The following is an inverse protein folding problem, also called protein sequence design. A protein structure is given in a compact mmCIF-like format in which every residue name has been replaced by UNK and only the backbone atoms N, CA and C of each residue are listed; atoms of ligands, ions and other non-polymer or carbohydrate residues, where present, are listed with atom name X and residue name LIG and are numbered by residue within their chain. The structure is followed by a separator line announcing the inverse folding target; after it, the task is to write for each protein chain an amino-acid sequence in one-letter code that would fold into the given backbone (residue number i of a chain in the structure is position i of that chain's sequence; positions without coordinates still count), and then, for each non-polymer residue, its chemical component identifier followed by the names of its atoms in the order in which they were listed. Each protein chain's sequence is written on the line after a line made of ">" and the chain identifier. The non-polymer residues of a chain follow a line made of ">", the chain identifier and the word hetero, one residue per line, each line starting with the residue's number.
data_IF_508385121908
#
_entry.id   IF_508385121908
#
_cell.length_a   1.000
_cell.length_b   1.000
_cell.length_c   1.000
_cell.angle_alpha   90.00
_cell.angle_beta   90.00
_cell.angle_gamma   90.00
#
_symmetry.space_group_name_H-M   'P 1'
#
loop_
_entity.id
_entity.type
_entity.pdbx_description
1 polymer ?
#
# COMPACT_ATOMS: atom_id res chain seq x y z
N UNK A 1 4.28 26.72 -9.53
CA UNK A 1 3.51 25.69 -8.61
C UNK A 1 4.12 25.74 -7.70
N UNK A 2 3.02 25.45 -6.66
CA UNK A 2 2.78 25.01 -5.11
C UNK A 2 3.60 23.71 -5.22
N UNK A 3 4.01 23.20 -4.39
CA UNK A 3 5.22 21.67 -3.93
C UNK A 3 3.82 21.30 -3.93
N UNK A 4 2.74 21.31 -3.28
CA UNK A 4 1.15 20.39 -3.42
C UNK A 4 0.91 19.77 -4.77
N UNK A 5 1.55 20.15 -6.05
CA UNK A 5 1.40 19.74 -7.55
C UNK A 5 2.02 18.67 -7.70
N UNK A 6 3.37 18.50 -7.24
CA UNK A 6 4.19 17.61 -7.01
C UNK A 6 4.43 16.65 -6.31
N UNK A 7 3.96 16.63 -5.03
CA UNK A 7 3.59 15.42 -4.11
C UNK A 7 2.50 14.46 -4.77
N UNK A 8 1.47 14.61 -5.50
CA UNK A 8 0.47 13.40 -5.80
C UNK A 8 1.02 12.69 -6.89
N UNK A 9 2.23 13.20 -7.77
CA UNK A 9 2.88 12.62 -8.74
C UNK A 9 4.00 11.87 -8.32
N UNK A 10 4.56 12.60 -7.25
CA UNK A 10 5.90 11.33 -6.33
C UNK A 10 5.25 10.43 -5.94
N UNK A 11 3.70 10.76 -5.20
CA UNK A 11 3.11 9.14 -4.30
C UNK A 11 2.46 8.25 -5.27
N UNK A 12 2.00 8.48 -6.17
CA UNK A 12 1.57 7.85 -7.42
C UNK A 12 3.10 6.92 -8.60
N UNK A 13 3.68 7.63 -8.44
CA UNK A 13 5.12 6.93 -9.08
C UNK A 13 5.94 5.82 -8.12
N UNK A 14 5.68 6.27 -6.71
CA UNK A 14 6.06 5.37 -5.77
C UNK A 14 5.56 4.02 -5.47
N UNK A 15 3.80 4.41 -5.45
CA UNK A 15 3.16 3.45 -5.45
C UNK A 15 2.69 2.50 -6.45
N UNK A 16 3.49 3.04 -8.32
CA UNK A 16 3.21 2.14 -9.02
C UNK A 16 4.59 1.30 -9.37
N UNK A 17 5.71 1.52 -8.42
CA UNK A 17 6.76 1.00 -8.75
C UNK A 17 7.25 -0.14 -7.84
N UNK A 18 6.93 0.43 -6.12
CA UNK A 18 6.63 -0.18 -5.31
C UNK A 18 6.01 -1.54 -5.77
N UNK A 19 4.45 -1.84 -6.60
CA UNK A 19 3.84 -2.52 -6.29
C UNK A 19 4.05 -3.15 -7.58
N UNK A 20 4.79 -2.44 -8.73
CA UNK A 20 5.13 -3.15 -10.14
C UNK A 20 6.35 -4.20 -9.67
N UNK A 21 7.39 -3.40 -9.07
CA UNK A 21 8.73 -4.28 -8.49
C UNK A 21 7.71 -5.50 -7.54
N UNK A 22 7.21 -5.65 -6.72
CA UNK A 22 6.79 -6.48 -5.77
C UNK A 22 6.44 -7.42 -6.93
N UNK A 23 5.31 -7.57 -7.66
CA UNK A 23 4.65 -8.23 -8.73
C UNK A 23 5.47 -8.93 -9.43
N UNK A 24 6.52 -7.99 -10.30
CA UNK A 24 7.84 -8.66 -10.61
C UNK A 24 8.26 -9.89 -10.16
N UNK A 25 9.19 -9.37 -8.53
CA UNK A 25 9.79 -10.44 -8.09
C UNK A 25 8.74 -11.27 -7.63
N UNK A 26 7.68 -11.21 -7.64
CA UNK A 26 6.46 -12.36 -7.28
C UNK A 26 6.70 -13.23 -8.58
N UNK A 27 6.47 -12.74 -9.86
CA UNK A 27 5.90 -13.41 -11.10
C UNK A 27 7.54 -14.34 -11.34
N UNK A 28 8.36 -13.97 -10.70
CA UNK A 28 9.78 -14.55 -10.92
C UNK A 28 9.77 -15.82 -9.58
N UNK A 29 9.20 -16.08 -8.56
CA UNK A 29 8.60 -16.65 -7.90
C UNK A 29 7.40 -17.88 -7.99
N UNK A 30 6.74 -17.44 -9.34
CA UNK A 30 5.46 -17.75 -8.93
C UNK A 30 5.17 -17.57 -10.90
N UNK A 31 5.81 -18.43 -11.72
CA UNK A 31 5.82 -17.91 -13.38
C UNK A 31 4.24 -17.76 -13.45
N UNK A 32 2.99 -18.41 -12.69
CA UNK A 32 2.00 -18.57 -13.06
C UNK A 32 0.88 -17.18 -13.11
N UNK A 33 2.04 -16.28 -12.14
CA UNK A 33 1.37 -14.84 -12.17
C UNK A 33 2.13 -13.57 -13.24
N UNK A 34 2.26 -13.88 -13.93
CA UNK A 34 3.08 -13.73 -15.22
C UNK A 34 2.30 -12.09 -15.72
N UNK A 35 2.71 -11.14 -15.71
CA UNK A 35 1.76 -9.38 -15.33
C UNK A 35 2.14 -9.14 -16.98
N UNK A 36 0.94 -9.00 -17.18
CA UNK A 36 0.87 -8.38 -18.71
C UNK A 36 1.23 -7.19 -19.00
N UNK A 37 1.79 -6.62 -20.22
CA UNK A 37 2.42 -4.99 -20.58
C UNK A 37 1.20 -4.24 -20.34
N UNK A 38 -0.04 -4.13 -20.75
CA UNK A 38 -1.00 -3.40 -20.63
C UNK A 38 -1.55 -3.12 -19.68
N UNK A 39 -1.25 -4.01 -18.39
CA UNK A 39 -1.41 -3.89 -16.96
C UNK A 39 -0.59 -2.39 -16.36
N UNK A 40 0.17 -2.28 -17.00
CA UNK A 40 1.17 -1.12 -16.62
C UNK A 40 1.29 0.43 -16.68
N UNK A 41 0.46 0.38 -17.65
CA UNK A 41 0.02 1.98 -17.87
C UNK A 41 -1.24 1.89 -17.05
N UNK A 42 -2.38 1.34 -16.53
CA UNK A 42 -3.15 0.89 -15.85
C UNK A 42 -2.87 1.59 -14.66
N UNK A 43 -1.84 0.65 -13.64
CA UNK A 43 -1.91 0.67 -12.47
C UNK A 43 -0.92 1.95 -12.08
N UNK A 44 -0.51 2.39 -13.40
CA UNK A 44 0.40 3.66 -13.49
C UNK A 44 -0.58 5.08 -13.23
N UNK A 45 -1.65 4.87 -14.02
CA UNK A 45 -2.91 6.09 -14.38
C UNK A 45 -3.50 5.92 -12.90
N UNK A 46 -3.93 5.11 -13.00
CA UNK A 46 -5.06 4.72 -11.49
C UNK A 46 -4.27 5.52 -9.93
N UNK A 47 -2.92 4.83 -9.85
CA UNK A 47 -2.13 5.67 -9.07
C UNK A 47 -1.96 6.97 -8.70
N UNK A 48 -1.56 7.46 -10.44
CA UNK A 48 -1.56 8.98 -9.99
C UNK A 48 -2.74 9.63 -9.90
N UNK A 49 -4.15 8.84 -10.62
CA UNK A 49 -5.72 9.64 -10.64
C UNK A 49 -6.09 9.25 -9.20
N UNK A 50 -5.19 8.40 -8.14
CA UNK A 50 -6.26 8.20 -7.07
C UNK A 50 -5.26 9.36 -6.25
N UNK A 51 -4.05 9.47 -5.75
CA UNK A 51 -3.39 10.45 -5.26
C UNK A 51 -3.88 11.64 -5.27
N UNK A 52 -3.98 12.46 -6.41
CA UNK A 52 -4.68 13.56 -7.22
C UNK A 52 -6.23 13.56 -6.84
N UNK A 53 -6.51 12.73 -6.79
CA UNK A 53 -8.00 12.80 -6.71
C UNK A 53 -8.13 12.93 -4.60
N UNK A 54 -7.19 12.07 -3.86
CA UNK A 54 -7.29 12.04 -2.64
C UNK A 54 -6.75 13.32 -2.33
N UNK A 55 -5.75 14.11 -2.93
CA UNK A 55 -5.06 15.25 -2.14
C UNK A 55 -5.70 16.46 -2.57
N UNK A 56 -6.76 16.71 -3.48
CA UNK A 56 -7.39 18.14 -3.81
C UNK A 56 -9.02 17.58 -3.39
N UNK A 57 -9.90 16.29 -4.05
CA UNK A 57 -11.34 16.44 -3.88
C UNK A 57 -11.42 15.53 -2.49
N UNK A 58 -10.53 15.16 -1.64
CA UNK A 58 -11.18 13.87 -0.81
C UNK A 58 -11.67 14.97 0.77
N UNK A 59 -12.68 14.80 0.60
CA UNK A 59 -13.04 15.55 2.45
C UNK A 59 -13.92 14.67 2.93
N UNK A 60 -13.55 15.24 4.12
CA UNK A 60 -14.71 13.64 5.41
C UNK A 60 -15.66 13.84 4.72
N UNK A 61 -16.56 14.51 4.02
CA UNK A 61 -17.83 14.71 3.54
C UNK A 61 -17.73 13.80 2.05
N UNK A 62 -16.95 13.38 1.90
CA UNK A 62 -17.36 12.45 0.57
C UNK A 62 -17.93 11.16 0.69
N UNK A 63 -18.62 10.87 0.07
CA UNK A 63 -19.59 9.32 -0.11
C UNK A 63 -18.60 8.39 -0.14
N UNK A 64 -18.09 7.19 -0.01
CA UNK A 64 -17.84 5.96 -0.28
C UNK A 64 -18.26 5.31 -1.51
N UNK A 65 -19.52 5.86 -1.52
CA UNK A 65 -20.03 5.46 -3.28
C UNK A 65 -18.97 6.15 -5.07
N UNK A 66 -18.53 7.36 -4.41
CA UNK A 66 -17.56 7.73 -5.49
C UNK A 66 -16.02 7.34 -5.60
N UNK A 67 -15.59 6.78 -4.13
CA UNK A 67 -14.29 6.26 -4.41
C UNK A 67 -14.55 4.72 -4.84
N UNK A 68 -16.03 3.84 -5.09
CA UNK A 68 -16.16 2.84 -5.36
C UNK A 68 -16.35 3.12 -6.90
N UNK A 69 -16.73 4.05 -7.40
CA UNK A 69 -16.86 4.83 -8.91
C UNK A 69 -15.59 5.14 -9.48
N UNK A 70 -14.55 5.13 -8.91
CA UNK A 70 -13.26 5.67 -8.76
C UNK A 70 -12.38 4.51 -9.18
N UNK A 71 -12.43 3.74 -8.14
CA UNK A 71 -12.16 2.04 -8.39
C UNK A 71 -12.46 1.60 -9.19
N UNK A 72 -13.84 1.63 -9.85
CA UNK A 72 -14.73 0.42 -10.98
C UNK A 72 -14.04 1.48 -11.99
N UNK A 73 -13.96 2.66 -12.55
CA UNK A 73 -14.01 2.80 -13.41
C UNK A 73 -12.39 2.60 -14.22
N UNK A 74 -10.91 1.72 -13.10
CA UNK A 74 -9.75 0.97 -13.67
C UNK A 74 -10.54 -0.58 -13.13
N UNK A 75 -11.39 -0.44 -12.73
CA UNK A 75 -11.46 -2.21 -12.66
C UNK A 75 -12.22 -2.79 -13.62
N UNK A 76 -13.29 -2.01 -14.54
CA UNK A 76 -13.97 -2.20 -15.60
C UNK A 76 -12.65 -2.57 -16.60
N UNK A 77 -12.11 -1.75 -17.12
CA UNK A 77 -11.45 -1.92 -18.24
C UNK A 77 -9.97 -3.04 -18.09
N UNK A 78 -9.81 -3.33 -16.93
CA UNK A 78 -9.15 -4.27 -16.44
C UNK A 78 -9.54 -5.95 -16.88
N UNK A 79 -10.80 -5.97 -16.24
CA UNK A 79 -11.60 -6.78 -16.78
C UNK A 79 -12.05 -7.62 -17.90
N UNK A 80 -12.38 -6.11 -18.88
CA UNK A 80 -12.27 -6.60 -20.32
C UNK A 80 -10.76 -7.15 -20.37
N UNK A 81 -10.05 -6.65 -20.67
CA UNK A 81 -8.44 -6.77 -20.90
C UNK A 81 -8.60 -8.20 -20.29
N UNK A 82 -8.39 -8.88 -19.17
CA UNK A 82 -7.94 -9.87 -18.71
C UNK A 82 -9.31 -11.12 -19.68
N UNK A 83 -9.87 -10.71 -20.70
CA UNK A 83 -10.37 -11.79 -21.68
C UNK A 83 -11.73 -11.89 -20.70
N UNK A 84 -12.21 -11.30 -19.73
CA UNK A 84 -13.07 -11.65 -18.99
C UNK A 84 -13.19 -13.06 -18.11
N UNK A 85 -11.94 -13.90 -17.70
CA UNK A 85 -11.24 -14.56 -17.51
C UNK A 85 -11.24 -14.32 -15.63
N UNK A 86 -12.01 -14.93 -15.12
CA UNK A 86 -11.90 -14.06 -13.31
C UNK A 86 -10.85 -14.62 -12.97
N UNK A 87 -9.92 -15.72 -12.78
CA UNK A 87 -8.66 -15.94 -11.78
C UNK A 87 -7.80 -14.99 -12.42
N UNK A 88 -7.97 -14.64 -13.92
CA UNK A 88 -6.75 -13.52 -14.62
C UNK A 88 -7.12 -12.16 -14.20
N UNK A 89 -8.23 -12.12 -14.24
CA UNK A 89 -8.97 -10.51 -13.22
C UNK A 89 -8.52 -10.58 -11.98
N UNK A 90 -8.81 -11.31 -11.02
CA UNK A 90 -8.49 -11.42 -9.40
C UNK A 90 -7.01 -11.49 -9.44
N UNK A 91 -5.81 -11.59 -10.06
CA UNK A 91 -4.16 -11.62 -10.09
C UNK A 91 -4.67 -9.79 -10.35
N UNK A 92 -4.96 -9.27 -12.05
CA UNK A 92 -4.73 -8.21 -12.23
C UNK A 92 -5.50 -7.11 -11.74
N UNK A 93 -6.47 -6.96 -11.04
CA UNK A 93 -7.49 -6.32 -9.49
C UNK A 93 -6.81 -6.07 -8.59
N UNK A 94 -6.32 -7.18 -8.24
CA UNK A 94 -5.87 -6.74 -6.88
C UNK A 94 -4.32 -5.97 -6.95
N UNK A 95 -3.46 -6.09 -7.93
CA UNK A 95 -2.47 -5.09 -8.36
C UNK A 95 -3.02 -3.63 -8.55
N UNK A 96 -4.28 -3.39 -9.53
CA UNK A 96 -4.43 -1.89 -9.31
C UNK A 96 -5.39 -1.70 -8.08
N UNK A 97 -6.07 -2.35 -7.30
CA UNK A 97 -6.25 -2.16 -6.22
C UNK A 97 -5.21 -1.99 -4.76
N UNK A 98 -4.12 -2.47 -5.20
CA UNK A 98 -2.91 -2.19 -4.31
C UNK A 98 -2.56 -0.76 -4.71
N UNK A 99 -2.04 -0.45 -5.77
CA UNK A 99 -1.66 0.70 -6.89
C UNK A 99 -2.26 1.65 -6.31
N UNK A 100 -3.48 1.58 -6.37
CA UNK A 100 -4.36 2.83 -6.01
C UNK A 100 -5.15 3.30 -4.08
N UNK A 101 -5.04 1.91 -3.48
CA UNK A 101 -4.77 2.35 -2.11
C UNK A 101 -3.28 2.56 -1.53
N UNK A 102 -2.66 2.64 -2.17
CA UNK A 102 -1.25 2.92 -1.23
C UNK A 102 -0.69 4.32 -1.71
N UNK A 103 -1.34 4.65 -3.09
CA UNK A 103 -1.76 5.95 -3.66
C UNK A 103 -2.69 6.76 -2.54
N UNK A 104 -3.98 6.56 -2.79
CA UNK A 104 -5.02 7.25 -2.08
C UNK A 104 -4.77 7.68 -0.48
N UNK A 105 -3.85 6.22 0.10
CA UNK A 105 -3.08 6.63 1.75
C UNK A 105 -2.37 7.58 1.43
N UNK A 106 -1.39 7.61 0.46
CA UNK A 106 -0.37 9.31 0.61
C UNK A 106 -1.11 10.30 0.61
N UNK A 107 -2.37 10.21 -1.04
CA UNK A 107 -3.18 11.87 -0.94
C UNK A 107 -3.57 12.09 0.49
N UNK A 108 -4.39 10.81 1.12
CA UNK A 108 -5.03 11.44 2.32
C UNK A 108 -4.65 12.02 3.31
N UNK A 109 -3.47 11.47 3.56
CA UNK A 109 -1.84 12.16 4.81
C UNK A 109 -1.82 13.69 4.12
N UNK A 110 -1.30 13.91 2.45
CA UNK A 110 -1.76 15.58 2.35
C UNK A 110 -2.22 15.98 2.68
N UNK A 111 -3.65 15.97 2.60
CA UNK A 111 -4.74 16.66 3.26
C UNK A 111 -4.95 16.67 4.77
N UNK A 112 -4.17 15.79 5.25
CA UNK A 112 -4.19 15.49 6.70
C UNK A 112 -3.00 16.43 7.62
N UNK A 113 -1.97 16.99 6.68
CA UNK A 113 -0.75 17.82 6.85
C UNK A 113 -1.62 18.88 7.15
N UNK A 114 -2.44 19.55 6.14
CA UNK A 114 -2.62 20.67 5.74
C UNK A 114 -3.66 21.22 7.32
N UNK A 115 -4.38 20.22 8.15
CA UNK A 115 -5.24 20.73 9.22
C UNK A 115 -4.37 20.91 10.39
N UNK A 116 -3.43 21.45 9.99
CA UNK A 116 -2.82 21.81 11.35
C UNK A 116 -2.99 22.87 12.33
N UNK A 117 -4.18 23.47 12.10
CA UNK A 117 -5.50 24.33 12.68
C UNK A 117 -6.16 23.25 13.71
N UNK A 118 -6.64 22.39 13.18
CA UNK A 118 -7.53 21.65 14.26
C UNK A 118 -6.91 20.47 15.05
N UNK A 119 -5.39 20.30 15.06
CA UNK A 119 -5.01 20.02 16.04
C UNK A 119 -3.99 20.53 17.38
N UNK A 120 -4.20 22.10 16.44
CA UNK A 120 -3.40 23.35 17.20
C UNK A 120 -4.14 24.28 18.57
N UNK A 121 -5.84 24.09 17.72
CA UNK A 121 -6.44 24.81 18.03
C UNK A 121 -6.49 26.84 18.00
N UNK A 122 -7.32 27.39 18.64
CA UNK A 122 -7.26 28.70 18.62
C UNK A 122 -5.83 29.04 19.33
N UNK A 123 -4.91 28.48 19.84
CA UNK A 123 -3.85 28.80 20.99
C UNK A 123 -2.38 28.61 19.55
N UNK A 124 -2.88 28.12 18.70
CA UNK A 124 -1.72 27.66 17.57
C UNK A 124 -0.81 28.73 17.06
N UNK A 125 -1.13 29.40 17.02
CA UNK A 125 -0.34 30.48 16.07
C UNK A 125 0.67 31.28 16.58
N UNK A 126 0.93 31.56 18.19
CA UNK A 126 1.64 31.92 18.77
C UNK A 126 2.80 30.56 19.72
N UNK A 127 2.98 29.78 19.61
CA UNK A 127 2.79 28.30 20.00
C UNK A 127 3.61 27.57 19.19
N UNK A 128 3.74 27.70 18.05
CA UNK A 128 4.51 27.05 16.72
C UNK A 128 5.97 27.51 16.54
N UNK A 129 6.75 27.25 17.90
CA UNK A 129 8.17 27.37 17.80
C UNK A 129 8.79 25.63 16.72
N UNK A 130 9.96 25.80 16.20
CA UNK A 130 10.46 24.86 15.63
C UNK A 130 11.04 23.55 17.33
N UNK A 131 10.93 24.42 18.61
CA UNK A 131 10.89 23.64 19.70
C UNK A 131 9.79 22.61 20.03
N UNK A 132 8.53 23.44 20.16
CA UNK A 132 7.80 22.62 19.79
C UNK A 132 7.48 21.76 18.85
N UNK A 133 7.64 21.77 17.78
CA UNK A 133 7.90 20.18 16.90
C UNK A 133 8.73 19.20 17.42
N UNK A 134 9.78 19.80 17.63
CA UNK A 134 10.60 18.72 18.05
C UNK A 134 10.32 18.04 19.47
N UNK A 135 9.97 18.25 20.89
CA UNK A 135 8.97 18.20 21.46
C UNK A 135 8.22 17.09 21.43
N UNK A 136 6.88 17.81 20.06
CA UNK A 136 5.71 16.95 19.63
C UNK A 136 6.13 15.94 19.15
N UNK A 137 7.40 15.95 18.91
CA UNK A 137 7.63 15.00 17.14
C UNK A 137 7.97 13.08 18.45
N UNK A 138 8.33 13.80 19.43
CA UNK A 138 8.45 12.78 20.22
C UNK A 138 6.81 11.85 20.60
N UNK A 139 5.43 12.72 20.63
CA UNK A 139 4.75 11.63 21.23
C UNK A 139 3.81 10.89 19.88
N UNK A 140 3.70 9.99 19.52
CA UNK A 140 3.66 8.76 19.20
C UNK A 140 2.74 8.87 18.03
N UNK A 141 1.12 9.87 18.27
CA UNK A 141 0.21 9.89 18.00
C UNK A 141 0.30 11.73 16.64
N UNK A 142 1.24 11.88 16.61
CA UNK A 142 1.31 13.32 16.20
C UNK A 142 2.11 13.82 15.02
N UNK A 143 2.92 12.69 14.66
CA UNK A 143 3.76 13.32 13.42
C UNK A 143 3.41 12.37 11.90
N UNK A 144 2.78 13.17 11.24
CA UNK A 144 2.50 13.08 9.56
C UNK A 144 3.79 12.34 8.88
N UNK A 145 5.08 12.66 9.30
CA UNK A 145 6.27 12.29 8.62
C UNK A 145 7.02 11.03 9.02
N UNK A 146 6.24 10.40 10.21
CA UNK A 146 6.05 8.89 10.77
C UNK A 146 5.74 7.87 9.84
N UNK A 147 4.42 8.17 8.92
CA UNK A 147 3.79 7.43 7.83
C UNK A 147 4.20 7.21 6.85
N UNK A 148 5.11 8.49 6.12
CA UNK A 148 5.80 8.37 4.90
C UNK A 148 7.34 7.08 5.20
N UNK A 149 7.91 7.58 6.37
CA UNK A 149 9.11 7.24 6.81
C UNK A 149 8.73 5.24 6.79
N UNK A 150 7.24 5.15 7.99
CA UNK A 150 7.31 3.92 8.15
C UNK A 150 7.05 2.84 6.75
N UNK A 151 6.47 3.60 5.92
CA UNK A 151 5.77 3.12 4.72
C UNK A 151 7.28 3.11 3.73
N UNK A 152 8.01 3.70 3.75
CA UNK A 152 9.58 3.70 2.75
C UNK A 152 10.42 2.77 3.46
N UNK A 153 10.31 2.82 4.35
CA UNK A 153 11.01 0.91 5.26
C UNK A 153 10.34 0.16 4.83
N UNK A 154 8.91 -0.46 5.11
CA UNK A 154 7.82 -1.58 4.57
C UNK A 154 8.19 -1.83 3.49
N UNK A 155 8.08 -0.68 2.93
CA UNK A 155 8.48 -1.26 1.26
C UNK A 155 9.95 -1.74 0.57
N UNK A 156 10.74 -0.97 1.25
CA UNK A 156 11.98 -1.65 1.21
C UNK A 156 12.15 -2.61 1.67
N UNK A 157 11.60 -3.41 2.90
CA UNK A 157 11.88 -4.42 3.71
C UNK A 157 11.44 -5.40 2.86
N UNK A 158 10.18 -5.52 2.63
CA UNK A 158 9.13 -6.35 1.41
C UNK A 158 9.85 -6.47 0.44
N UNK A 159 10.86 -5.84 -0.68
CA UNK A 159 10.77 -5.69 -1.45
C UNK A 159 12.46 -6.35 -1.92
N UNK A 160 13.43 -6.30 -0.11
CA UNK A 160 14.28 -6.80 -0.06
C UNK A 160 14.40 -8.24 0.36
N UNK A 161 13.43 -8.59 0.78
CA UNK A 161 13.03 -10.31 1.66
C UNK A 161 12.76 -10.91 -0.15
N UNK A 162 11.47 -10.50 -0.90
CA UNK A 162 11.98 -10.30 -2.20
C UNK A 162 12.82 -11.21 -3.03
N UNK A 163 13.77 -9.89 -3.32
CA UNK A 163 15.23 -9.98 -3.98
C UNK A 163 16.15 -11.35 -3.23
N UNK A 164 15.90 -11.74 -1.99
CA UNK A 164 16.65 -12.62 -1.60
C UNK A 164 16.18 -13.67 -1.84
N UNK A 165 14.76 -13.80 -1.81
CA UNK A 165 13.96 -15.50 -2.06
C UNK A 165 14.08 -15.64 -3.62
N UNK A 166 14.23 -14.61 -4.65
CA UNK A 166 14.57 -14.95 -5.77
C UNK A 166 16.00 -15.01 -5.82
N UNK A 167 16.81 -14.48 -5.47
CA UNK A 167 18.57 -14.92 -5.41
C UNK A 167 18.77 -16.17 -4.91
N UNK A 168 18.14 -16.64 -4.04
CA UNK A 168 18.40 -18.36 -3.71
C UNK A 168 17.61 -19.03 -4.49
N UNK A 169 17.04 -19.15 -4.98
CA UNK A 169 15.87 -19.90 -6.02
C UNK A 169 16.92 -19.51 -7.35
N UNK A 170 18.26 -19.21 -7.68
CA UNK A 170 19.14 -18.86 -8.99
C UNK A 170 18.41 -18.88 -10.01
N UNK A 171 17.31 -18.00 -10.12
CA UNK A 171 16.75 -17.60 -11.38
C UNK A 171 17.81 -17.10 -12.10
N UNK A 172 17.69 -17.73 -13.96
CA UNK A 172 18.61 -17.23 -14.66
C UNK A 172 17.78 -16.02 -15.03
N UNK A 173 18.20 -14.48 -14.83
CA UNK A 173 17.85 -13.41 -15.50
C UNK A 173 17.89 -12.75 -16.64
N UNK A 174 16.78 -13.16 -17.39
CA UNK A 174 16.85 -12.38 -19.22
C UNK A 174 17.51 -10.70 -18.91
N UNK A 175 18.33 -10.28 -20.08
CA UNK A 175 19.30 -8.84 -19.78
C UNK A 175 17.89 -8.00 -19.98
N UNK A 176 16.73 -8.22 -20.53
CA UNK A 176 15.70 -7.55 -20.79
C UNK A 176 14.93 -7.25 -19.44
N UNK A 177 14.62 -8.32 -18.75
CA UNK A 177 14.12 -8.62 -17.40
C UNK A 177 14.94 -7.70 -15.93
N UNK A 178 16.25 -8.10 -16.03
CA UNK A 178 17.20 -7.44 -15.49
C UNK A 178 16.97 -5.90 -15.51
N UNK A 179 17.31 -5.33 -17.01
CA UNK A 179 16.87 -3.84 -17.18
C UNK A 179 15.45 -3.20 -16.20
N UNK A 180 14.59 -4.61 -16.62
CA UNK A 180 13.30 -3.69 -16.17
C UNK A 180 13.33 -3.37 -14.72
N UNK A 181 13.97 -4.71 -13.61
CA UNK A 181 13.83 -4.47 -12.34
C UNK A 181 15.12 -3.73 -11.62
N UNK A 182 15.85 -3.31 -12.57
CA UNK A 182 16.81 -1.85 -12.25
C UNK A 182 16.53 -0.93 -12.54
N UNK A 183 15.14 -0.32 -13.87
CA UNK A 183 14.58 0.25 -13.87
C UNK A 183 13.24 0.87 -12.64
N UNK A 184 13.07 -0.33 -12.66
CA UNK A 184 11.63 -0.21 -11.07
C UNK A 184 12.41 0.16 -10.17
N UNK A 185 13.41 -0.60 -9.61
CA UNK A 185 14.04 -0.57 -8.45
C UNK A 185 14.85 1.22 -8.46
N UNK A 186 15.06 1.46 -9.28
CA UNK A 186 15.54 3.13 -9.23
C UNK A 186 14.71 4.13 -9.36
N UNK A 187 13.30 3.77 -9.98
CA UNK A 187 12.34 4.55 -9.81
C UNK A 187 11.80 4.69 -8.34
N UNK A 188 11.44 3.64 -7.75
CA UNK A 188 11.24 3.21 -6.16
C UNK A 188 12.08 3.98 -5.26
N UNK A 189 13.05 4.01 -5.50
CA UNK A 189 14.35 5.23 -4.50
C UNK A 189 14.06 6.47 -5.02
N UNK A 190 14.24 6.65 -6.51
CA UNK A 190 13.97 7.85 -6.59
C UNK A 190 12.81 8.69 -6.17
N UNK A 191 11.84 7.86 -6.42
CA UNK A 191 10.13 8.59 -5.69
C UNK A 191 10.01 8.85 -4.93
N UNK A 192 10.57 7.61 -3.59
CA UNK A 192 10.88 7.11 -2.23
C UNK A 192 11.20 8.46 -1.95
N UNK A 193 12.33 8.58 -1.89
CA UNK A 193 12.89 10.18 -1.26
C UNK A 193 12.70 11.16 -1.97
N UNK A 194 12.12 11.36 -3.04
CA UNK A 194 11.89 12.57 -3.20
C UNK A 194 10.32 12.84 -3.24
N UNK A 195 9.30 11.73 -2.47
CA UNK A 195 8.42 12.23 -2.13
C UNK A 195 8.62 12.15 -0.17
N UNK A 196 9.29 11.66 0.68
CA UNK A 196 10.15 12.55 1.99
C UNK A 196 10.45 13.50 1.71
N UNK A 197 11.62 13.84 0.97
CA UNK A 197 11.97 15.14 0.96
C UNK A 197 10.97 16.23 0.74
N UNK A 198 10.00 15.92 -0.48
CA UNK A 198 9.18 16.78 -1.08
C UNK A 198 7.88 16.97 0.34
N UNK A 199 7.53 15.79 1.53
CA UNK A 199 6.51 16.07 2.16
C UNK A 199 7.30 16.87 3.35
N UNK A 200 8.59 16.67 3.42
CA UNK A 200 9.18 16.97 4.73
C UNK A 200 8.93 18.63 4.04
N UNK A 201 9.41 19.08 3.02
CA UNK A 201 9.23 20.85 2.96
C UNK A 201 8.12 21.15 2.63
N UNK A 202 6.87 20.43 2.53
CA UNK A 202 5.43 20.59 2.41
C UNK A 202 5.08 20.97 4.02
N UNK A 203 5.68 19.91 4.68
CA UNK A 203 5.06 20.50 6.11
C UNK A 203 5.59 21.94 6.69
N UNK A 204 7.21 22.32 6.39
CA UNK A 204 7.58 23.30 6.80
C UNK A 204 7.08 24.47 6.12
N UNK A 205 6.47 24.10 5.01
CA UNK A 205 6.26 25.60 4.35
C UNK A 205 4.76 26.13 4.73
N UNK A 206 3.83 24.79 5.17
CA UNK A 206 2.61 25.02 6.45
C UNK A 206 2.58 25.56 7.38
N UNK A 207 4.05 24.85 8.24
CA UNK A 207 3.61 25.80 9.36
C UNK A 207 4.85 27.43 9.38
N UNK A 208 5.48 27.51 8.94
CA UNK A 208 6.05 28.57 8.20
C UNK A 208 4.65 29.92 7.53
N UNK A 209 3.65 29.10 6.82
CA UNK A 209 2.83 30.14 7.01
C UNK A 209 2.04 30.28 7.93
N UNK A 210 1.65 29.31 9.26
CA UNK A 210 0.95 29.44 10.34
C UNK A 210 1.87 30.56 11.26
N UNK A 211 3.11 30.41 11.56
CA UNK A 211 3.74 31.49 12.02
C UNK A 211 4.26 32.75 11.56
N UNK A 212 3.63 32.72 9.88
CA UNK A 212 3.72 33.98 9.56
C UNK A 212 5.68 34.52 9.25
N UNK A 213 6.72 33.39 9.25
CA UNK A 213 8.24 33.71 8.55
C UNK A 213 8.25 34.54 7.42
N UNK A 214 8.72 34.97 7.70
CA UNK A 214 9.21 35.87 5.92
C UNK A 214 10.65 34.62 5.60
N UNK A 215 9.87 33.81 4.50
CA UNK A 215 10.56 32.53 4.21
C UNK A 215 10.95 33.29 2.85
N UNK A 216 12.60 32.91 2.12
CA UNK A 216 12.75 33.14 1.43
C UNK A 216 11.79 32.70 -0.10
N UNK A 217 12.15 33.63 -1.07
CA UNK A 217 10.66 33.07 -2.06
C UNK A 217 11.01 31.69 -3.05
N UNK A 218 12.84 32.08 -2.89
CA UNK A 218 13.60 30.87 -3.78
C UNK A 218 14.20 29.82 -2.75
N UNK A 219 14.14 29.49 -1.75
CA UNK A 219 14.21 28.31 -1.01
C UNK A 219 13.67 27.61 -1.54
N UNK A 220 12.65 27.40 -1.98
CA UNK A 220 11.72 25.97 -2.86
C UNK A 220 12.34 25.72 -4.44
N UNK A 221 12.93 26.53 -4.68
CA UNK A 221 13.60 25.84 -6.08
C UNK A 221 14.73 25.61 -5.73
N UNK A 222 15.51 26.19 -4.85
CA UNK A 222 16.80 26.16 -4.48
C UNK A 222 16.71 24.30 -3.74
N UNK A 223 15.40 23.93 -2.84
CA UNK A 223 15.61 22.73 -2.59
C UNK A 223 15.18 21.71 -3.23
N UNK A 224 14.98 21.74 -4.48
CA UNK A 224 14.43 21.15 -5.50
C UNK A 224 15.40 20.83 -6.26
N UNK A 225 16.24 21.86 -6.33
CA UNK A 225 17.71 21.63 -7.52
C UNK A 225 18.22 20.98 -6.47
N UNK A 226 18.58 21.07 -5.35
CA UNK A 226 19.48 20.37 -4.56
C UNK A 226 19.00 18.90 -4.22
N UNK A 227 18.07 18.80 -3.99
CA UNK A 227 17.41 17.67 -3.77
C UNK A 227 17.33 16.69 -5.16
N UNK A 228 17.33 17.32 -6.43
CA UNK A 228 17.35 16.35 -8.23
C UNK A 228 19.17 16.32 -7.66
N UNK A 229 20.20 16.97 -7.08
CA UNK A 229 21.71 16.51 -7.12
C UNK A 229 21.68 15.68 -6.34
N UNK A 230 21.46 15.79 -5.41
CA UNK A 230 21.33 14.97 -4.16
C UNK A 230 20.63 13.03 -4.92
N UNK A 231 19.37 13.10 -5.51
CA UNK A 231 18.61 12.01 -6.26
C UNK A 231 19.56 12.07 -7.22
N UNK A 232 20.16 11.95 -8.02
CA UNK A 232 21.26 12.01 -9.28
C UNK A 232 22.03 11.14 -8.59
N UNK A 233 22.68 12.23 -7.63
CA UNK A 233 24.21 11.38 -6.58
C UNK A 233 23.98 9.80 -6.27
N UNK A 234 22.29 9.65 -5.57
CA UNK A 234 22.16 8.49 -5.23
C UNK A 234 21.83 7.62 -6.03
N UNK A 235 21.41 7.94 -7.51
CA UNK A 235 20.84 7.08 -8.64
C UNK A 235 22.53 6.29 -9.16
N UNK A 236 23.51 7.62 -9.05
CA UNK A 236 24.97 6.85 -9.85
C UNK A 236 25.33 6.09 -8.76
N UNK A 237 25.52 6.19 -7.37
CA UNK A 237 26.08 5.11 -6.57
C UNK A 237 25.34 4.09 -6.44
N UNK A 238 24.10 3.84 -6.58
CA UNK A 238 23.55 2.24 -6.62
C UNK A 238 23.51 2.01 -7.74
N UNK A 239 23.88 2.55 -8.92
CA UNK A 239 23.69 1.62 -10.70
C UNK A 239 25.34 1.88 -10.75
N UNK A 240 26.04 2.57 -10.15
CA UNK A 240 27.63 2.45 -10.60
C UNK A 240 28.58 1.87 -9.62
N UNK A 241 28.12 1.78 -8.46
CA UNK A 241 29.05 1.07 -7.01
C UNK A 241 28.78 -0.44 -7.68
N UNK A 242 30.02 -1.14 -7.39
CA UNK A 242 30.38 -2.58 -7.76
C UNK A 242 29.54 -2.96 -6.25
N UNK A 243 28.37 -4.00 -6.59
CA UNK A 243 27.72 -4.68 -5.97
C UNK A 243 28.56 -5.54 -4.26
N UNK A 244 29.64 -5.51 -4.99
CA UNK A 244 30.69 -6.22 -4.22
C UNK A 244 31.10 -5.61 -3.01
N UNK A 245 31.12 -4.28 -2.92
CA UNK A 245 31.89 -3.66 -1.62
C UNK A 245 30.70 -3.04 -0.87
N UNK A 246 29.25 -3.71 -0.96
CA UNK A 246 28.26 -3.51 0.24
C UNK A 246 28.63 -4.16 1.64
N UNK A 247 28.25 -3.83 2.55
CA UNK A 247 28.37 -4.68 3.53
C UNK A 247 27.38 -5.74 4.05
N UNK A 248 26.29 -5.37 2.90
CA UNK A 248 24.65 -5.89 2.95
C UNK A 248 24.42 -6.66 1.77
N UNK A 249 25.57 -7.84 1.24
CA UNK A 249 25.46 -8.51 0.04
C UNK A 249 23.95 -9.12 0.51
N UNK A 250 23.00 -9.94 -0.55
CA UNK A 250 21.58 -10.99 -0.67
C UNK A 250 22.47 -11.91 0.27
N UNK A 251 23.94 -12.05 -0.19
CA UNK A 251 24.57 -13.57 1.00
C UNK A 251 24.62 -13.40 2.35
N UNK A 252 25.05 -11.91 2.56
CA UNK A 252 25.12 -11.59 3.97
C UNK A 252 24.06 -11.49 5.08
N UNK A 253 23.07 -11.38 4.14
CA UNK A 253 21.70 -10.81 4.72
C UNK A 253 21.02 -12.60 4.77
N UNK A 254 21.24 -13.07 3.72
CA UNK A 254 20.77 -14.83 4.18
C UNK A 254 21.54 -15.15 4.96
N UNK A 255 22.71 -15.06 5.48
CA UNK A 255 23.57 -15.40 6.54
C UNK A 255 22.95 -15.17 7.64
N UNK A 256 23.12 -13.53 7.97
CA UNK A 256 22.16 -13.18 8.83
C UNK A 256 20.66 -13.65 9.26
N UNK A 257 19.83 -13.75 8.78
CA UNK A 257 18.44 -14.54 8.45
C UNK A 257 18.45 -16.11 8.73
N UNK A 258 19.35 -17.08 7.86
CA UNK A 258 20.19 -18.54 8.96
C UNK A 258 20.47 -18.57 10.04
N UNK A 259 21.25 -17.48 10.24
CA UNK A 259 21.67 -17.11 11.85
C UNK A 259 20.55 -17.39 12.71
N UNK A 260 19.66 -16.43 12.53
CA UNK A 260 18.50 -15.88 13.47
C UNK A 260 17.91 -17.25 13.34
N UNK A 261 17.69 -17.81 11.86
CA UNK A 261 17.05 -19.21 12.18
C UNK A 261 17.52 -20.53 12.70
N UNK A 262 18.76 -20.26 12.77
CA UNK A 262 19.37 -21.53 13.38
C UNK A 262 20.00 -20.78 14.99
N UNK A 263 19.74 -19.57 15.48
CA UNK A 263 19.20 -19.09 16.85
C UNK A 263 17.75 -19.18 17.50
N UNK A 264 16.82 -19.64 16.94
CA UNK A 264 16.31 -20.89 17.45
C UNK A 264 16.79 -21.56 18.47
N UNK A 265 15.53 -22.11 19.96
CA UNK A 265 16.41 -23.30 20.28
C UNK A 265 16.35 -24.61 20.20
N UNK A 266 17.71 -24.74 19.83
CA UNK A 266 18.38 -26.26 19.36
C UNK A 266 18.33 -27.04 20.43
N UNK A 267 17.12 -27.77 20.10
CA UNK A 267 16.74 -28.73 21.83
C UNK A 267 17.54 -30.16 21.01
N UNK A 268 19.18 -29.90 21.77
CA UNK A 268 19.83 -30.95 21.49
C UNK A 268 19.12 -32.06 22.17
N UNK A 269 18.40 -32.91 21.34
CA UNK A 269 18.03 -34.36 21.77
C UNK A 269 19.09 -35.16 21.74
N UNK A 270 18.96 -36.38 23.76
CA UNK A 270 20.39 -36.52 23.34
C UNK A 270 20.12 -37.80 22.43
N UNK A 271 21.10 -38.73 21.93
CA UNK A 271 21.22 -39.35 21.03
C UNK A 271 20.53 -40.60 21.43
N UNK A 272 19.18 -41.01 20.91
CA UNK A 272 18.88 -42.25 21.15
C UNK A 272 19.54 -43.16 20.92
N UNK A 273 20.36 -44.12 21.74
CA UNK A 273 21.19 -45.26 21.28
C UNK A 273 19.90 -46.19 22.13
N UNK A 274 19.68 -47.04 21.32
CA UNK A 274 19.08 -48.54 21.57
C UNK A 274 18.11 -48.17 20.17
N UNK A 275 17.61 -49.64 19.72
CA UNK A 275 16.70 -49.84 18.90
C UNK A 275 15.35 -50.62 19.45
N UNK A 276 14.63 -49.40 20.01
CA UNK A 276 13.33 -49.29 20.76
C UNK A 276 12.33 -49.22 19.85
N UNK A 277 11.63 -49.99 18.94
CA UNK A 277 10.02 -49.76 18.00
C UNK A 277 9.84 -48.17 18.40
N UNK A 278 9.94 -47.65 17.16
CA UNK A 278 8.99 -46.83 16.76
C UNK A 278 7.45 -46.77 17.08
N UNK A 279 7.50 -45.79 17.68
CA UNK A 279 5.38 -46.65 18.27
C UNK A 279 5.33 -45.76 16.91
N UNK A 280 4.90 -46.95 16.21
CA UNK A 280 3.23 -46.90 15.54
C UNK A 280 2.56 -45.53 15.91
N UNK A 281 2.45 -44.49 15.80
CA UNK A 281 1.56 -43.95 15.39
C UNK A 281 0.04 -45.23 15.20
N UNK A 282 -0.29 -45.78 16.22
CA UNK A 282 -2.04 -46.06 15.50
C UNK A 282 -2.93 -44.92 14.87
N UNK A 283 -3.27 -45.61 13.46
CA UNK A 283 -3.69 -44.53 12.35
C UNK A 283 -5.02 -44.29 13.53
N UNK A 284 -4.84 -43.36 13.38
CA UNK A 284 -6.17 -42.24 14.20
C UNK A 284 -7.44 -42.91 13.76
N UNK A 285 -8.16 -43.82 14.24
CA UNK A 285 -9.73 -44.11 14.05
C UNK A 285 -10.46 -43.09 13.03
N UNK A 286 -10.36 -42.91 11.66
CA UNK A 286 -11.18 -42.31 10.83
C UNK A 286 -12.60 -41.92 11.71
N UNK A 287 -13.04 -40.75 12.32
CA UNK A 287 -14.00 -40.74 13.14
C UNK A 287 -15.70 -40.34 11.92
N UNK A 288 -15.55 -42.63 12.10
CA UNK A 288 -16.40 -42.41 11.05
C UNK A 288 -17.60 -42.26 11.79
N UNK A 289 -18.42 -41.34 11.45
CA UNK A 289 -19.72 -40.87 12.21
C UNK A 289 -20.54 -42.12 11.78
N UNK A 290 -21.07 -43.09 12.63
CA UNK A 290 -22.15 -44.12 12.52
C UNK A 290 -23.10 -43.92 11.93
N UNK A 291 -23.13 -44.54 10.68
CA UNK A 291 -24.11 -44.22 9.42
C UNK A 291 -24.80 -44.97 9.71
N UNK A 292 -25.17 -45.50 10.62
CA UNK A 292 -26.74 -46.23 11.33
C UNK A 292 -27.50 -45.50 12.44
N UNK A 293 -26.92 -44.16 12.68
CA UNK A 293 -27.69 -42.84 13.41
C UNK A 293 -28.63 -42.37 12.34
N UNK A 294 -28.33 -42.38 11.34
CA UNK A 294 -28.63 -41.45 9.67
C UNK A 294 -30.53 -41.99 9.44
N UNK A 295 -30.40 -43.10 9.92
CA UNK A 295 -31.83 -44.08 8.96
C UNK A 295 -32.73 -44.32 10.17
N UNK A 296 -33.03 -43.62 11.40
CA UNK A 296 -33.72 -43.83 12.50
C UNK A 296 -34.40 -42.51 12.95
N UNK A 297 -35.70 -41.80 13.44
CA UNK A 297 -36.76 -40.72 13.57
C UNK A 297 -35.62 -39.83 13.93
N UNK A 298 -34.82 -40.37 14.81
CA UNK A 298 -33.76 -39.26 15.62
C UNK A 298 -33.01 -38.76 14.89
N UNK A 299 -32.80 -39.46 13.33
CA UNK A 299 -31.37 -38.83 12.53
C UNK A 299 -32.44 -37.26 11.81
N UNK A 300 -33.65 -37.64 11.63
CA UNK A 300 -34.97 -36.57 11.09
C UNK A 300 -34.73 -35.75 11.88
N UNK A 301 -34.30 -35.55 13.30
CA UNK A 301 -34.87 -35.02 14.04
C UNK A 301 -33.11 -33.54 14.23
N UNK A 302 -32.23 -34.38 14.07
CA UNK A 302 -30.97 -33.82 13.76
C UNK A 302 -30.82 -32.85 12.88
N UNK A 303 -31.10 -33.79 12.07
CA UNK A 303 -31.04 -32.83 10.65
C UNK A 303 -31.98 -31.62 10.93
N UNK A 304 -32.83 -31.66 10.65
CA UNK A 304 -33.99 -30.50 11.33
C UNK A 304 -33.10 -29.69 12.28
N UNK A 305 -32.62 -29.88 13.07
CA UNK A 305 -32.34 -29.19 14.15
C UNK A 305 -30.90 -28.33 13.26
N UNK A 306 -29.86 -28.56 12.59
CA UNK A 306 -28.83 -28.59 11.89
C UNK A 306 -29.44 -27.58 10.76
N UNK A 307 -30.19 -28.16 10.20
CA UNK A 307 -30.88 -27.05 9.72
C UNK A 307 -31.97 -26.29 9.46
N UNK A 308 -32.47 -26.03 11.12
CA UNK A 308 -32.34 -24.69 11.68
C UNK A 308 -31.46 -23.78 12.08
N UNK A 309 -30.38 -24.62 12.85
CA UNK A 309 -28.95 -23.49 13.10
C UNK A 309 -28.58 -23.01 12.04
N UNK A 310 -27.94 -23.73 10.56
CA UNK A 310 -27.69 -23.19 9.53
C UNK A 310 -28.73 -22.27 8.66
N UNK A 311 -29.85 -21.61 8.79
CA UNK A 311 -30.64 -20.90 8.92
C UNK A 311 -30.86 -20.02 9.47
N UNK A 312 -30.93 -20.13 10.84
CA UNK A 312 -30.38 -19.16 11.82
C UNK A 312 -29.07 -18.51 11.88
N UNK A 313 -28.14 -19.36 11.17
CA UNK A 313 -26.77 -18.33 11.41
C UNK A 313 -26.90 -17.67 9.81
N UNK A 314 -27.86 -18.02 8.85
CA UNK A 314 -27.51 -17.15 7.53
C UNK A 314 -28.77 -16.21 7.97
N UNK A 315 -29.61 -16.00 8.18
CA UNK A 315 -30.39 -15.01 8.36
C UNK A 315 -29.54 -14.14 9.68
N UNK A 316 -28.98 -14.75 10.37
CA UNK A 316 -28.09 -13.29 11.54
C UNK A 316 -27.11 -12.99 10.67
N UNK A 317 -26.28 -13.66 9.89
CA UNK A 317 -25.41 -12.85 8.84
C UNK A 317 -25.82 -11.74 7.79
N UNK A 318 -27.56 -12.15 7.08
CA UNK A 318 -27.81 -11.29 6.08
C UNK A 318 -28.64 -10.08 7.47
N UNK A 319 -28.96 -10.42 8.28
CA UNK A 319 -29.20 -9.32 9.17
C UNK A 319 -28.12 -7.97 9.68
N UNK A 320 -27.25 -8.76 9.96
CA UNK A 320 -25.83 -7.86 10.14
C UNK A 320 -24.93 -7.47 9.36
N UNK A 321 -25.31 -8.02 7.79
CA UNK A 321 -24.98 -7.70 6.70
C UNK A 321 -26.47 -6.18 6.20
N UNK A 322 -27.03 -6.46 6.56
CA UNK A 322 -28.53 -5.56 6.29
C UNK A 322 -28.29 -4.59 7.07
N UNK A 323 -27.61 -4.50 8.71
CA UNK A 323 -27.65 -3.69 9.46
C UNK A 323 -26.19 -2.37 8.90
N UNK A 324 -25.12 -3.48 8.33
CA UNK A 324 -24.13 -2.85 8.14
C UNK A 324 -24.64 -1.58 6.71
N UNK A 325 -25.17 -2.24 5.90
CA UNK A 325 -25.76 -1.90 4.43
C UNK A 325 -26.36 -0.74 4.90
N UNK A 326 -27.36 -0.78 5.79
CA UNK A 326 -28.92 0.39 6.04
C UNK A 326 -27.79 1.70 6.43
N UNK A 327 -26.41 1.14 8.09
CA UNK A 327 -25.77 2.31 8.75
C UNK A 327 -24.71 2.83 6.88
N UNK A 328 -24.44 2.00 6.10
CA UNK A 328 -23.35 3.22 5.36
C UNK A 328 -24.36 3.71 4.44
N UNK A 329 -25.72 3.44 4.01
CA UNK A 329 -26.36 3.97 3.48
C UNK A 329 -27.04 4.88 3.36
N UNK A 330 -27.24 5.16 5.07
CA UNK A 330 -28.17 6.31 5.28
C UNK A 330 -26.80 7.30 5.93
N UNK A 331 -25.86 6.94 6.33
CA UNK A 331 -24.91 7.75 6.34
C UNK A 331 -24.12 8.97 4.82
N UNK A 332 -24.39 7.89 3.65
CA UNK A 332 -24.05 8.20 2.41
C UNK A 332 -25.26 8.93 2.18
N UNK A 333 -26.58 8.77 2.17
CA UNK A 333 -26.96 9.47 1.66
C UNK A 333 -27.32 11.15 1.76
N UNK A 334 -26.97 11.18 2.78
CA UNK A 334 -26.83 12.62 3.14
C UNK A 334 -25.28 13.51 2.68
N UNK A 335 -24.73 12.35 2.40
CA UNK A 335 -23.23 12.80 1.74
C UNK A 335 -23.42 12.70 0.17
N UNK A 336 -24.51 12.16 -0.52
CA UNK A 336 -24.39 11.88 -2.04
C UNK A 336 -25.34 13.65 -2.17
N UNK A 337 -25.66 13.94 -1.36
CA UNK A 337 -26.20 15.43 -1.19
C UNK A 337 -25.36 16.70 -1.75
N UNK A 338 -24.06 16.14 -1.65
CA UNK A 338 -23.00 16.86 -1.90
C UNK A 338 -22.04 16.43 -3.19
N UNK A 339 -22.81 15.23 -4.14
CA UNK A 339 -22.11 15.43 -5.08
C UNK A 339 -21.92 16.34 -6.25
N UNK A 340 -23.08 17.14 -6.44
CA UNK A 340 -23.44 18.22 -7.65
C UNK A 340 -21.80 18.85 -6.96
N UNK A 341 -21.54 19.03 -5.72
CA UNK A 341 -20.54 20.76 -5.46
C UNK A 341 -19.29 19.80 -5.70
N UNK A 342 -19.14 18.62 -5.25
CA UNK A 342 -17.93 18.01 -6.03
C UNK A 342 -17.53 18.15 -7.63
N UNK A 343 -18.37 17.87 -8.18
CA UNK A 343 -18.59 17.38 -9.76
C UNK A 343 -18.33 18.89 -10.14
N UNK A 344 -19.41 20.18 -9.64
CA UNK A 344 -18.33 21.43 -9.78
C UNK A 344 -17.03 21.47 -9.64
N UNK A 345 -16.59 20.76 -8.59
CA UNK A 345 -14.98 21.33 -8.02
C UNK A 345 -14.34 20.31 -9.16
N UNK A 346 -14.64 19.62 -9.61
CA UNK A 346 -13.71 18.39 -10.29
C UNK A 346 -13.46 19.42 -11.84
N UNK A 347 -14.62 19.80 -12.11
CA UNK A 347 -15.41 20.43 -13.51
C UNK A 347 -14.66 22.05 -13.93
N UNK A 348 -14.19 22.52 -12.55
CA UNK A 348 -13.63 23.93 -12.24
C UNK A 348 -12.03 23.53 -12.21
N UNK A 349 -11.60 22.37 -11.71
CA UNK A 349 -10.08 22.42 -11.50
C UNK A 349 -9.87 21.82 -13.16
N UNK A 350 -10.49 20.97 -13.70
CA UNK A 350 -10.45 20.67 -15.13
C UNK A 350 -10.50 21.95 -16.01
N UNK A 351 -11.27 22.53 -15.88
CA UNK A 351 -11.55 23.61 -16.96
C UNK A 351 -10.52 24.72 -16.28
N UNK A 352 -9.87 24.76 -15.00
CA UNK A 352 -8.92 25.77 -15.32
C UNK A 352 -7.60 25.22 -15.08
N UNK A 353 -7.03 23.64 -15.67
CA UNK A 353 -5.87 22.75 -15.88
C UNK A 353 -6.10 23.17 -17.31
N UNK A 354 -6.73 23.10 -18.22
CA UNK A 354 -7.05 23.26 -19.36
C UNK A 354 -6.66 24.57 -19.88
N UNK A 355 -7.12 25.63 -19.31
CA UNK A 355 -7.11 26.71 -19.93
C UNK A 355 -5.53 27.67 -19.27
N UNK A 356 -4.83 27.03 -18.77
CA UNK A 356 -3.21 26.80 -18.27
C UNK A 356 -2.40 26.30 -18.95
N UNK A 357 -3.38 25.38 -19.95
CA UNK A 357 -2.28 24.23 -21.00
C UNK A 357 -2.33 24.85 -22.37
N UNK A 358 -3.30 25.34 -22.42
CA UNK A 358 -4.26 26.04 -24.01
C UNK A 358 -2.94 27.65 -23.99
N UNK A 359 -2.51 28.15 -22.99
CA UNK A 359 -2.05 29.58 -22.91
C UNK A 359 -0.51 29.00 -22.92
#
# INVERSE_FOLDING_TARGET
>A
MRIKGLLPAWAGLLSFSVVSSGAQYLSLLFPTWAIPLWLWPIALLSALQSAYYATYYLNRRTPFLVRLIELAFWLVPTYFLSGRVIQVFLWNALLVILSWLIARGYGSHFVFMERVADYLGDQGASTVSWEYESLASTDSHYVPMKYFWWRLWGFALVLAVLAIAVHHRNVNLGGMLLLRLRLLGTLTVVSGLALQAGAYLFRLQILWGYARADVSPNLRRQWLRSLRLVLLLVVLVVNLAPIDYWPLTAQRIGEIVRQLQMEGPTFDLPPLGGPEATPRFEEQPDMVFPQEAATGPWGIILALFTFLLLIGLAVVILLVLGFVLVQLIGGEIDRLKGLPRLAVQVYEGLRNAIRILIR
#
